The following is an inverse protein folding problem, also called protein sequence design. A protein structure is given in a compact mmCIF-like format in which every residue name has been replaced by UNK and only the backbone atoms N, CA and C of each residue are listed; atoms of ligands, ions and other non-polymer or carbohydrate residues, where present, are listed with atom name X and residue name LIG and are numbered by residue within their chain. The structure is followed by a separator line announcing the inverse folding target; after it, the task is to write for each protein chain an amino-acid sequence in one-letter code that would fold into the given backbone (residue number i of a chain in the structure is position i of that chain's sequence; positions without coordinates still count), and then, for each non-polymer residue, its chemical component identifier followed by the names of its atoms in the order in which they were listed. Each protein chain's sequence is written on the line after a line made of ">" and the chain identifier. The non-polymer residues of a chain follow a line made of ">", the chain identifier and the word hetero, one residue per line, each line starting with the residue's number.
data_IF_879359990498
#
_entry.id   IF_879359990498
#
_cell.length_a   1.000
_cell.length_b   1.000
_cell.length_c   1.000
_cell.angle_alpha   90.00
_cell.angle_beta   90.00
_cell.angle_gamma   90.00
#
_symmetry.space_group_name_H-M   'P 1'
#
loop_
_entity.id
_entity.type
_entity.pdbx_description
1 polymer ?
#
# COMPACT_ATOMS: atom_id res chain seq x y z
N UNK A 1 -16.06 -21.94 -15.54
CA UNK A 1 -15.10 -20.54 -15.16
C UNK A 1 -15.92 -19.68 -13.93
N UNK A 2 -15.30 -19.13 -13.18
CA UNK A 2 -15.34 -18.95 -11.52
C UNK A 2 -15.01 -17.50 -11.62
N UNK A 3 -16.64 -16.94 -11.62
CA UNK A 3 -16.71 -15.27 -11.32
C UNK A 3 -15.65 -14.76 -10.31
N UNK A 4 -15.44 -13.64 -10.51
CA UNK A 4 -15.01 -12.96 -8.58
C UNK A 4 -15.22 -11.32 -9.70
N UNK A 5 -15.51 -10.36 -8.20
CA UNK A 5 -15.43 -9.74 -8.27
C UNK A 5 -14.73 -8.45 -7.27
N UNK A 6 -13.44 -7.99 -7.66
CA UNK A 6 -12.74 -7.34 -6.57
C UNK A 6 -13.39 -5.92 -6.49
N UNK A 7 -13.77 -5.44 -5.34
CA UNK A 7 -14.81 -3.78 -5.48
C UNK A 7 -14.03 -2.98 -4.38
N UNK A 8 -13.48 -1.89 -5.27
CA UNK A 8 -12.65 -0.84 -4.38
C UNK A 8 -12.92 0.15 -4.48
N UNK A 9 -13.25 1.07 -3.53
CA UNK A 9 -14.09 2.17 -3.91
C UNK A 9 -13.19 3.27 -4.93
N UNK A 10 -12.39 3.85 -5.04
CA UNK A 10 -11.35 4.73 -5.81
C UNK A 10 -9.91 3.88 -6.38
N UNK A 11 -10.42 4.21 -7.71
CA UNK A 11 -9.65 3.45 -8.96
C UNK A 11 -8.57 4.38 -8.57
N UNK A 12 -7.54 4.97 -7.87
CA UNK A 12 -6.39 5.49 -7.66
C UNK A 12 -5.07 4.51 -7.91
N UNK A 13 -4.30 4.48 -8.05
CA UNK A 13 -2.66 3.93 -7.81
C UNK A 13 -1.76 4.43 -6.75
N UNK A 14 -2.17 3.45 -5.89
CA UNK A 14 -1.90 3.31 -4.26
C UNK A 14 -1.60 1.77 -3.72
N UNK A 15 -1.00 2.13 -2.43
CA UNK A 15 -0.60 0.50 -2.34
C UNK A 15 -1.70 -0.18 -2.42
N UNK A 16 -2.83 -0.16 -1.67
CA UNK A 16 -3.83 -0.99 -1.99
C UNK A 16 -4.64 -1.29 -3.27
N UNK A 17 -4.53 -0.30 -4.46
CA UNK A 17 -4.74 -0.14 -5.33
C UNK A 17 -3.97 -1.23 -6.53
N UNK A 18 -3.09 -0.56 -6.30
CA UNK A 18 -1.87 -2.24 -7.25
C UNK A 18 -1.93 -3.58 -5.99
N UNK A 19 -1.93 -4.16 -5.10
CA UNK A 19 -2.69 -4.48 -4.17
C UNK A 19 -3.26 -5.44 -4.78
N UNK A 20 -4.78 -4.86 -5.01
CA UNK A 20 -5.62 -5.55 -5.75
C UNK A 20 -5.29 -5.88 -7.06
N UNK A 21 -4.92 -4.82 -7.61
CA UNK A 21 -4.52 -4.63 -9.60
C UNK A 21 -3.54 -6.71 -9.44
N UNK A 22 -2.49 -6.51 -8.37
CA UNK A 22 -1.67 -7.92 -8.79
C UNK A 22 -2.57 -8.99 -8.19
N UNK A 23 -3.17 -8.90 -7.48
CA UNK A 23 -4.09 -9.89 -6.47
C UNK A 23 -5.16 -11.12 -7.90
N UNK A 24 -5.85 -9.88 -8.58
CA UNK A 24 -6.21 -10.00 -9.98
C UNK A 24 -5.82 -10.23 -11.14
N UNK A 25 -4.46 -9.89 -11.02
CA UNK A 25 -3.76 -10.44 -12.61
C UNK A 25 -2.91 -11.69 -12.60
N UNK A 26 -2.73 -11.83 -11.67
CA UNK A 26 -1.82 -12.97 -10.90
C UNK A 26 -2.87 -14.56 -11.11
N UNK A 27 -4.04 -14.18 -11.24
CA UNK A 27 -4.89 -15.22 -11.13
C UNK A 27 -4.84 -16.40 -12.18
N UNK A 28 -5.35 -17.31 -12.27
CA UNK A 28 -5.32 -18.17 -13.51
C UNK A 28 -6.29 -18.20 -14.43
N UNK A 29 -6.45 -17.54 -15.56
CA UNK A 29 -6.97 -16.98 -16.07
C UNK A 29 -8.21 -17.89 -16.96
N UNK A 30 -7.98 -19.06 -16.87
CA UNK A 30 -8.32 -20.35 -17.80
C UNK A 30 -9.79 -20.40 -16.41
N UNK A 31 -9.16 -20.20 -15.14
CA UNK A 31 -10.49 -20.70 -14.53
C UNK A 31 -11.12 -19.64 -13.38
N UNK A 32 -10.89 -18.91 -13.54
CA UNK A 32 -11.30 -17.33 -13.34
C UNK A 32 -11.55 -16.37 -14.12
N UNK A 33 -12.70 -15.27 -14.29
CA UNK A 33 -12.80 -14.77 -14.68
C UNK A 33 -13.01 -13.72 -13.61
N UNK A 34 -11.99 -11.90 -13.54
CA UNK A 34 -11.28 -11.27 -13.00
C UNK A 34 -12.06 -10.36 -13.37
N UNK A 35 -12.96 -9.74 -12.45
CA UNK A 35 -13.57 -8.36 -12.50
C UNK A 35 -13.29 -7.11 -11.24
N UNK A 36 -12.99 -5.64 -11.89
CA UNK A 36 -12.92 -4.66 -10.79
C UNK A 36 -14.28 -3.76 -10.84
N UNK A 37 -14.76 -3.36 -9.63
CA UNK A 37 -15.65 -2.80 -9.22
C UNK A 37 -15.18 -1.56 -8.63
N UNK A 38 -15.46 -0.18 -9.33
CA UNK A 38 -14.87 1.10 -8.54
C UNK A 38 -15.92 2.07 -9.11
N UNK A 39 -15.51 3.80 -8.52
CA UNK A 39 -15.61 4.97 -8.84
C UNK A 39 -15.59 4.71 -10.71
N UNK A 40 -16.30 5.73 -11.46
CA UNK A 40 -15.76 5.92 -12.61
C UNK A 40 -14.54 6.64 -13.31
N UNK A 41 -13.96 7.43 -12.55
CA UNK A 41 -12.65 7.78 -13.26
C UNK A 41 -11.57 7.72 -11.95
N UNK A 42 -10.20 7.14 -12.60
CA UNK A 42 -8.67 6.98 -12.38
C UNK A 42 -8.14 6.00 -12.46
N UNK A 43 -6.55 6.28 -12.74
CA UNK A 43 -5.88 5.71 -13.31
C UNK A 43 -5.83 3.96 -13.20
N UNK A 44 -6.35 3.75 -12.18
CA UNK A 44 -6.74 2.49 -11.53
C UNK A 44 -6.93 1.69 -12.84
N UNK A 45 -8.14 1.88 -13.78
CA UNK A 45 -9.28 1.69 -14.52
C UNK A 45 -8.59 1.17 -15.99
N UNK A 46 -7.23 2.27 -16.26
CA UNK A 46 -6.45 1.78 -17.32
C UNK A 46 -5.45 1.12 -17.77
N UNK A 47 -5.01 0.79 -16.11
CA UNK A 47 -4.34 -0.43 -15.62
C UNK A 47 -4.90 -1.65 -15.89
N UNK A 48 -6.18 -1.72 -14.77
CA UNK A 48 -6.93 -3.01 -14.78
C UNK A 48 -7.27 -3.60 -16.53
N UNK A 49 -8.00 -2.56 -17.51
CA UNK A 49 -8.09 -2.88 -18.66
C UNK A 49 -6.98 -2.95 -19.59
N UNK A 50 -5.68 -2.24 -19.61
CA UNK A 50 -4.60 -2.89 -20.19
C UNK A 50 -4.39 -3.67 -20.43
N UNK A 51 -4.55 -4.90 -19.56
CA UNK A 51 -4.42 -6.38 -18.52
C UNK A 51 -5.54 -7.27 -18.90
N UNK A 52 -6.32 -6.46 -20.10
CA UNK A 52 -7.35 -7.59 -20.45
C UNK A 52 -8.14 -8.01 -19.38
N UNK A 53 -8.41 -7.19 -18.03
CA UNK A 53 -9.74 -7.46 -17.03
C UNK A 53 -10.94 -6.29 -17.24
N UNK A 54 -11.88 -7.00 -16.98
CA UNK A 54 -13.02 -5.87 -16.79
C UNK A 54 -13.04 -5.17 -16.15
N UNK A 55 -13.70 -3.74 -15.79
CA UNK A 55 -13.88 -3.32 -15.10
C UNK A 55 -14.92 -2.22 -15.09
N UNK A 56 -16.24 -2.20 -13.88
CA UNK A 56 -17.61 -1.91 -13.88
C UNK A 56 -17.35 -0.91 -13.31
N UNK A 57 -17.96 0.35 -13.68
CA UNK A 57 -17.86 1.41 -13.12
C UNK A 57 -19.20 1.78 -11.93
N UNK A 58 -19.21 2.20 -10.89
CA UNK A 58 -20.33 2.89 -10.17
C UNK A 58 -20.35 4.01 -9.65
N UNK A 59 -21.17 5.15 -10.28
CA UNK A 59 -21.61 6.64 -10.09
C UNK A 59 -21.56 6.88 -8.78
N UNK A 60 -22.20 6.13 -7.43
CA UNK A 60 -22.45 6.57 -6.45
C UNK A 60 -21.46 6.19 -5.58
N UNK A 61 -20.22 5.38 -6.02
CA UNK A 61 -19.47 5.36 -5.35
C UNK A 61 -18.34 6.09 -4.90
N UNK A 62 -18.00 6.66 -3.60
CA UNK A 62 -17.62 8.20 -3.24
C UNK A 62 -16.62 8.04 -2.31
N UNK A 63 -15.41 8.42 -1.70
CA UNK A 63 -14.37 8.06 -0.94
C UNK A 63 -14.84 8.71 0.53
N UNK A 64 -15.68 9.87 0.59
CA UNK A 64 -16.11 10.91 1.72
C UNK A 64 -17.41 10.29 2.21
N UNK A 65 -17.89 9.76 3.35
CA UNK A 65 -18.87 9.37 3.77
C UNK A 65 -19.98 9.98 3.34
N UNK A 66 -20.99 9.78 2.71
CA UNK A 66 -22.49 10.34 2.28
C UNK A 66 -23.19 9.34 2.44
N UNK A 67 -24.50 9.28 3.58
CA UNK A 67 -25.16 8.35 3.67
C UNK A 67 -25.98 7.95 2.34
N UNK A 68 -26.55 9.20 2.11
CA UNK A 68 -27.42 8.94 0.63
C UNK A 68 -26.69 8.18 -0.40
N UNK A 69 -25.42 8.49 -1.14
CA UNK A 69 -24.82 7.76 -1.86
C UNK A 69 -24.19 6.58 -1.27
N UNK A 70 -24.17 6.53 -0.44
CA UNK A 70 -23.91 5.00 0.10
C UNK A 70 -24.88 3.99 0.36
N UNK A 71 -25.72 4.49 0.51
CA UNK A 71 -27.39 3.56 0.04
C UNK A 71 -27.02 3.73 -1.35
N UNK A 72 -27.21 4.42 -2.03
CA UNK A 72 -27.61 4.11 -3.62
C UNK A 72 -26.18 3.53 -4.45
N UNK A 73 -24.97 3.37 -3.90
CA UNK A 73 -24.09 2.30 -4.45
C UNK A 73 -24.27 0.92 -3.81
N UNK A 74 -25.36 1.12 -2.77
CA UNK A 74 -25.50 -0.39 -1.93
C UNK A 74 -26.93 -1.21 -2.77
N UNK A 75 -27.71 -0.58 -3.26
CA UNK A 75 -28.48 -0.68 -4.35
C UNK A 75 -28.38 -1.17 -5.41
N UNK A 76 -27.48 -0.15 -6.50
CA UNK A 76 -26.91 -0.67 -7.91
C UNK A 76 -25.63 -1.56 -7.53
N UNK A 77 -24.92 -1.83 -6.57
CA UNK A 77 -24.36 -3.00 -6.66
C UNK A 77 -24.99 -4.45 -5.83
N UNK A 78 -25.84 -4.49 -5.32
CA UNK A 78 -26.75 -5.43 -4.75
C UNK A 78 -27.68 -6.05 -6.14
N UNK A 79 -28.09 -5.56 -6.69
CA UNK A 79 -28.86 -5.50 -8.09
C UNK A 79 -28.21 -6.26 -9.16
N UNK A 80 -27.08 -5.60 -9.32
CA UNK A 80 -25.79 -5.74 -10.08
C UNK A 80 -25.38 -7.21 -9.92
N UNK A 81 -24.87 -7.32 -8.78
CA UNK A 81 -24.44 -8.79 -8.00
C UNK A 81 -25.15 -9.79 -8.34
N UNK A 82 -26.83 -9.59 -8.05
CA UNK A 82 -27.78 -10.32 -8.51
C UNK A 82 -27.81 -10.84 -9.59
N UNK A 83 -28.00 -10.23 -10.64
CA UNK A 83 -27.99 -10.14 -12.70
C UNK A 83 -26.83 -11.13 -13.35
N UNK A 84 -25.85 -10.72 -12.49
CA UNK A 84 -24.71 -11.30 -12.98
C UNK A 84 -24.12 -12.41 -12.48
N UNK A 85 -24.52 -13.25 -11.32
CA UNK A 85 -23.98 -14.28 -11.18
C UNK A 85 -22.23 -14.47 -10.93
N UNK A 86 -22.20 -13.83 -9.60
CA UNK A 86 -20.63 -13.97 -8.93
C UNK A 86 -20.71 -14.96 -8.11
N UNK A 87 -19.46 -16.03 -7.96
CA UNK A 87 -19.18 -16.86 -7.09
C UNK A 87 -18.25 -16.43 -5.89
N UNK A 88 -17.97 -15.20 -6.16
CA UNK A 88 -17.32 -14.72 -5.14
C UNK A 88 -16.81 -13.02 -5.38
N UNK A 89 -16.97 -12.70 -3.87
CA UNK A 89 -16.92 -11.07 -3.90
C UNK A 89 -15.30 -10.87 -3.04
N UNK A 90 -14.47 -10.48 -3.44
CA UNK A 90 -13.19 -9.53 -2.58
C UNK A 90 -13.22 -8.24 -2.58
N UNK A 91 -13.72 -7.53 -1.23
CA UNK A 91 -13.50 -6.41 -1.32
C UNK A 91 -12.38 -5.57 -0.52
N UNK A 92 -12.35 -4.63 -0.71
CA UNK A 92 -10.68 -3.97 -0.28
C UNK A 92 -11.51 -2.34 0.26
N UNK A 93 -10.16 -1.96 1.14
CA UNK A 93 -10.88 -1.05 1.78
C UNK A 93 -12.07 -0.62 2.78
N UNK A 94 -12.10 0.02 3.99
CA UNK A 94 -12.93 -0.21 4.80
C UNK A 94 -14.64 0.57 3.81
N UNK A 95 -15.00 1.55 3.44
CA UNK A 95 -16.22 1.98 2.87
C UNK A 95 -16.54 0.60 2.06
N UNK A 96 -15.52 0.17 0.90
CA UNK A 96 -15.90 -0.52 -0.26
C UNK A 96 -15.99 -1.77 0.62
N UNK A 97 -15.44 -2.47 1.40
CA UNK A 97 -15.73 -3.52 2.19
C UNK A 97 -16.91 -3.40 3.04
N UNK A 98 -17.57 -2.74 3.26
CA UNK A 98 -18.88 -2.41 4.63
C UNK A 98 -19.85 -2.79 3.30
N UNK A 99 -20.05 -1.78 2.39
CA UNK A 99 -20.56 -1.42 1.21
C UNK A 99 -20.95 -2.85 0.24
N UNK A 100 -19.92 -3.39 -0.45
CA UNK A 100 -19.76 -4.75 -0.72
C UNK A 100 -20.09 -6.03 0.21
N UNK A 101 -19.35 -6.23 1.56
CA UNK A 101 -19.99 -7.24 2.12
C UNK A 101 -21.37 -7.89 2.28
N UNK A 102 -22.05 -6.45 2.44
CA UNK A 102 -23.50 -6.41 2.90
C UNK A 102 -24.15 -6.40 1.67
N UNK A 103 -23.84 -5.88 0.39
CA UNK A 103 -24.40 -6.16 -1.22
C UNK A 103 -24.51 -7.67 -2.00
N UNK A 104 -23.16 -8.13 -1.50
CA UNK A 104 -22.98 -9.36 -1.39
C UNK A 104 -24.00 -10.31 -1.10
N UNK A 105 -24.38 -10.12 0.10
CA UNK A 105 -24.92 -10.42 1.14
C UNK A 105 -26.42 -10.44 0.88
N UNK A 106 -26.79 -9.44 0.68
CA UNK A 106 -27.98 -9.52 0.23
C UNK A 106 -28.36 -9.89 -1.35
N UNK A 107 -27.11 -9.77 -2.13
CA UNK A 107 -27.52 -10.58 -3.50
C UNK A 107 -27.14 -12.40 -3.25
N UNK A 108 -26.97 -12.83 -2.33
CA UNK A 108 -26.73 -14.24 -2.15
C UNK A 108 -25.22 -14.46 -2.84
N UNK A 109 -24.34 -13.63 -2.55
CA UNK A 109 -22.88 -14.45 -3.57
C UNK A 109 -22.61 -15.20 -2.40
N UNK A 110 -22.11 -16.38 -2.86
CA UNK A 110 -21.38 -17.65 -2.36
C UNK A 110 -20.57 -17.31 -1.05
N UNK A 111 -19.37 -16.79 -1.63
CA UNK A 111 -18.28 -16.58 -1.18
C UNK A 111 -17.98 -14.78 -0.80
N UNK A 112 -17.65 -14.57 0.58
CA UNK A 112 -16.99 -12.86 0.56
C UNK A 112 -15.69 -12.94 1.37
N UNK A 113 -14.49 -12.20 0.96
CA UNK A 113 -13.49 -11.78 1.68
C UNK A 113 -13.05 -10.58 1.48
N UNK A 114 -12.42 -10.21 2.16
CA UNK A 114 -11.93 -8.93 2.79
C UNK A 114 -10.50 -9.15 3.02
N UNK A 115 -9.89 -8.05 2.00
CA UNK A 115 -8.36 -7.50 2.54
C UNK A 115 -8.50 -6.40 2.96
N UNK A 116 -7.98 -6.33 4.50
CA UNK A 116 -7.62 -5.09 5.08
C UNK A 116 -6.01 -4.79 5.15
N UNK A 117 -5.91 -3.19 4.34
CA UNK A 117 -4.66 -2.31 3.95
C UNK A 117 -4.52 -1.61 5.14
N UNK A 118 -5.34 -1.80 6.00
CA UNK A 118 -5.63 -0.48 7.36
C UNK A 118 -7.07 -0.08 7.53
N UNK A 119 -6.91 0.52 8.87
CA UNK A 119 -8.38 0.64 9.37
C UNK A 119 -8.39 1.87 8.84
N UNK A 120 -9.85 2.61 9.00
CA UNK A 120 -10.19 3.88 8.73
C UNK A 120 -10.61 4.89 10.15
N UNK A 121 -10.09 3.90 11.32
CA UNK A 121 -10.21 4.26 12.87
C UNK A 121 -8.58 4.55 13.27
N UNK A 122 -7.93 5.51 13.20
CA UNK A 122 -6.81 5.05 13.52
C UNK A 122 -6.98 6.41 14.67
N UNK A 123 -5.37 6.29 15.82
CA UNK A 123 -5.29 6.69 17.31
C UNK A 123 -5.76 7.93 16.69
N UNK A 124 -5.20 8.82 15.60
CA UNK A 124 -5.12 10.44 15.21
C UNK A 124 -6.61 10.75 15.21
N UNK A 125 -7.46 9.74 14.57
CA UNK A 125 -9.20 9.88 14.55
C UNK A 125 -10.41 10.80 15.85
N UNK A 126 -11.14 11.55 15.50
CA UNK A 126 -11.61 12.05 17.26
C UNK A 126 -12.31 10.53 17.53
N UNK A 127 -12.62 10.25 18.82
CA UNK A 127 -13.21 9.37 19.44
C UNK A 127 -14.73 8.60 18.74
N UNK A 128 -14.99 9.97 18.75
CA UNK A 128 -16.46 9.14 17.90
C UNK A 128 -16.99 8.67 16.48
N UNK A 129 -16.00 9.56 15.58
CA UNK A 129 -15.53 8.62 14.76
C UNK A 129 -14.57 6.87 14.58
N UNK A 130 -13.94 6.82 15.34
CA UNK A 130 -12.95 5.50 15.63
C UNK A 130 -14.36 4.98 16.28
N UNK A 131 -15.26 4.77 16.71
CA UNK A 131 -16.26 3.84 17.72
C UNK A 131 -17.11 3.93 16.54
N UNK A 132 -17.37 4.72 15.67
CA UNK A 132 -18.49 4.37 14.66
C UNK A 132 -17.93 3.33 13.57
N UNK A 133 -16.66 3.86 13.28
CA UNK A 133 -16.19 2.72 12.23
C UNK A 133 -15.20 1.59 12.72
N UNK A 134 -15.40 1.26 13.67
CA UNK A 134 -15.18 0.25 14.32
C UNK A 134 -16.15 -0.61 15.11
N UNK A 135 -17.47 -0.06 14.79
CA UNK A 135 -18.77 -0.87 15.41
C UNK A 135 -19.20 -1.42 13.50
N UNK A 136 -19.08 -0.78 12.89
CA UNK A 136 -19.11 -1.01 11.30
C UNK A 136 -18.24 -2.12 10.55
N UNK A 137 -17.12 -2.01 10.71
CA UNK A 137 -16.22 -3.09 10.73
C UNK A 137 -16.86 -4.57 11.58
N UNK A 138 -17.10 -4.27 12.78
CA UNK A 138 -17.45 -5.18 13.53
C UNK A 138 -18.66 -6.18 12.36
N UNK A 139 -19.67 -5.26 12.40
CA UNK A 139 -20.91 -5.35 11.51
C UNK A 139 -20.28 -6.05 10.36
N UNK A 140 -19.45 -5.69 9.72
CA UNK A 140 -19.30 -6.37 8.19
C UNK A 140 -18.63 -7.31 8.33
N UNK A 141 -17.73 -7.71 9.55
CA UNK A 141 -16.98 -9.02 9.84
C UNK A 141 -17.92 -10.01 9.77
N UNK A 142 -19.15 -9.64 9.86
CA UNK A 142 -20.43 -11.10 10.06
C UNK A 142 -20.42 -11.41 8.80
N UNK A 143 -20.72 -10.64 7.71
CA UNK A 143 -20.65 -11.20 6.26
C UNK A 143 -19.72 -11.08 5.48
N UNK A 144 -18.41 -11.69 6.04
CA UNK A 144 -17.47 -11.94 5.39
C UNK A 144 -16.69 -13.44 5.90
N UNK A 145 -16.34 -14.53 4.97
CA UNK A 145 -16.24 -15.76 5.10
C UNK A 145 -14.52 -15.82 5.83
N UNK A 146 -13.75 -15.07 5.23
CA UNK A 146 -12.60 -14.35 5.47
C UNK A 146 -11.92 -13.49 5.82
N UNK A 147 -10.95 -12.91 6.06
CA UNK A 147 -10.20 -11.62 6.47
C UNK A 147 -8.67 -11.78 6.05
N UNK A 148 -8.29 -11.23 5.03
CA UNK A 148 -6.75 -11.27 4.78
C UNK A 148 -5.94 -9.78 5.40
N UNK A 149 -5.59 -10.17 6.30
CA UNK A 149 -4.59 -8.90 6.83
C UNK A 149 -3.40 -8.98 6.10
N UNK A 150 -2.45 -8.01 6.01
CA UNK A 150 -1.19 -7.78 4.92
C UNK A 150 -0.08 -7.11 6.36
N UNK A 151 -0.59 -7.46 7.60
CA UNK A 151 0.40 -8.02 8.69
C UNK A 151 -0.31 -7.94 9.98
N UNK A 152 0.98 -8.71 11.06
CA UNK A 152 0.33 -8.88 12.08
C UNK A 152 -0.36 -7.71 13.43
N UNK A 153 0.57 -6.77 13.12
CA UNK A 153 0.01 -5.72 13.93
C UNK A 153 -1.60 -5.56 13.87
N UNK A 154 -2.20 -5.14 12.01
CA UNK A 154 -3.40 -5.14 11.80
C UNK A 154 -4.52 -6.66 12.62
N UNK A 155 -3.84 -7.75 12.28
CA UNK A 155 -4.62 -8.74 12.86
C UNK A 155 -4.53 -8.38 14.51
N UNK A 156 -3.55 -8.52 15.12
CA UNK A 156 -3.46 -8.59 16.60
C UNK A 156 -4.89 -6.99 17.20
N UNK A 157 -4.90 -6.01 16.25
CA UNK A 157 -5.79 -5.10 16.67
C UNK A 157 -6.92 -5.23 16.17
N UNK A 158 -7.19 -6.21 15.05
CA UNK A 158 -8.72 -6.93 14.67
C UNK A 158 -9.13 -7.78 15.37
N UNK A 159 -8.20 -8.18 16.46
CA UNK A 159 -9.35 -8.99 17.04
C UNK A 159 -9.34 -8.79 18.52
N UNK A 160 -8.09 -7.80 18.95
CA UNK A 160 -8.40 -6.68 20.24
C UNK A 160 -9.44 -6.07 19.99
N UNK A 161 -10.13 -5.42 19.08
CA UNK A 161 -11.06 -4.83 18.86
C UNK A 161 -12.39 -5.59 18.53
N UNK A 162 -12.03 -6.62 18.63
CA UNK A 162 -13.48 -7.77 18.05
C UNK A 162 -14.03 -7.38 16.97
N UNK A 163 -13.32 -7.02 15.76
CA UNK A 163 -13.61 -7.05 14.50
C UNK A 163 -14.04 -8.33 13.54
N UNK A 164 -12.76 -9.33 14.28
CA UNK A 164 -13.52 -10.45 13.39
C UNK A 164 -12.57 -11.66 14.89
N UNK A 165 -12.56 -12.60 14.22
CA UNK A 165 -12.26 -13.87 15.14
C UNK A 165 -10.89 -14.45 14.38
N UNK A 166 -10.47 -15.46 15.32
CA UNK A 166 -9.52 -16.42 14.75
C UNK A 166 -9.74 -16.93 13.99
N UNK A 167 -10.88 -17.38 13.38
CA UNK A 167 -11.34 -18.28 12.48
C UNK A 167 -11.46 -18.05 11.15
N UNK A 168 -11.38 -16.83 11.03
CA UNK A 168 -11.61 -15.66 9.86
C UNK A 168 -10.55 -15.15 9.44
N UNK A 169 -9.45 -15.38 10.43
CA UNK A 169 -7.90 -14.60 10.00
C UNK A 169 -7.12 -15.18 9.33
N UNK A 170 -6.87 -14.81 8.48
CA UNK A 170 -5.34 -15.05 7.37
C UNK A 170 -4.77 -14.04 7.11
N UNK A 171 -3.56 -14.11 7.14
CA UNK A 171 -1.81 -13.33 7.44
C UNK A 171 -1.96 -13.58 5.38
N UNK A 172 -1.75 -12.65 4.75
CA UNK A 172 -1.02 -12.76 3.40
C UNK A 172 -0.57 -11.22 3.13
N UNK A 173 0.92 -11.38 3.03
CA UNK A 173 1.73 -9.70 2.91
C UNK A 173 1.42 -9.80 1.34
N UNK A 174 1.46 -8.11 1.31
CA UNK A 174 1.31 -7.34 0.12
C UNK A 174 2.70 -8.05 -1.09
N UNK A 175 2.28 -8.53 -1.76
CA UNK A 175 3.26 -9.00 -2.57
C UNK A 175 3.92 -7.50 -4.20
N UNK A 176 4.82 -7.66 -4.53
CA UNK A 176 6.11 -6.72 -5.24
C UNK A 176 6.10 -7.96 -6.43
N UNK A 177 6.13 -7.33 -7.65
CA UNK A 177 6.62 -7.62 -8.92
C UNK A 177 8.57 -7.76 -8.59
N UNK A 178 8.87 -8.75 -8.23
CA UNK A 178 10.26 -8.96 -8.30
C UNK A 178 11.20 -9.35 -9.50
N UNK A 179 10.54 -9.41 -10.59
CA UNK A 179 11.15 -8.62 -11.74
C UNK A 179 11.08 -7.42 -12.14
N UNK A 180 10.23 -6.73 -11.93
CA UNK A 180 9.98 -5.28 -12.06
C UNK A 180 10.96 -4.50 -11.16
N UNK A 181 11.00 -4.87 -9.68
CA UNK A 181 11.88 -3.83 -8.62
C UNK A 181 12.91 -5.02 -8.36
N UNK A 182 14.33 -4.43 -9.33
CA UNK A 182 15.52 -5.39 -9.13
C UNK A 182 16.70 -4.31 -8.87
N UNK A 183 17.64 -4.70 -8.38
CA UNK A 183 19.08 -4.07 -8.11
C UNK A 183 19.71 -3.27 -9.77
N UNK A 184 19.60 -1.90 -10.24
CA UNK A 184 20.23 -1.30 -10.93
C UNK A 184 22.08 -1.89 -11.18
N UNK A 185 22.44 -1.10 -12.68
CA UNK A 185 24.27 -1.10 -12.57
C UNK A 185 24.31 0.06 -11.87
N UNK A 186 25.61 0.36 -11.48
CA UNK A 186 26.36 1.62 -11.62
C UNK A 186 26.33 2.67 -12.95
N UNK A 187 26.25 2.30 -13.76
CA UNK A 187 26.07 2.92 -15.56
C UNK A 187 24.62 3.24 -15.11
N UNK A 188 23.78 2.26 -15.33
CA UNK A 188 22.14 2.51 -15.04
C UNK A 188 21.70 3.33 -14.12
N UNK A 189 22.00 3.83 -12.98
CA UNK A 189 22.24 4.67 -11.91
C UNK A 189 21.93 5.80 -12.50
N UNK A 190 23.77 5.94 -13.27
CA UNK A 190 24.21 6.98 -13.81
C UNK A 190 23.56 7.97 -14.79
N UNK A 191 22.79 7.21 -15.36
CA UNK A 191 22.01 7.75 -16.56
C UNK A 191 20.62 7.62 -15.58
N UNK A 192 20.04 7.23 -14.89
CA UNK A 192 18.49 7.90 -14.46
C UNK A 192 18.79 8.87 -13.69
N UNK A 193 20.07 8.59 -12.80
CA UNK A 193 20.13 9.96 -12.38
C UNK A 193 20.36 11.69 -13.18
N UNK A 194 20.90 11.22 -14.29
CA UNK A 194 21.27 12.52 -15.24
C UNK A 194 19.31 13.00 -15.77
N UNK A 195 18.78 11.67 -15.96
CA UNK A 195 17.54 12.14 -16.20
C UNK A 195 16.85 12.77 -15.77
N UNK A 196 16.95 12.61 -13.97
CA UNK A 196 16.35 13.12 -13.10
C UNK A 196 17.09 14.72 -12.78
N UNK A 197 18.16 15.03 -13.25
CA UNK A 197 18.89 15.87 -12.64
C UNK A 197 19.52 16.30 -11.28
N UNK A 198 19.54 14.95 -10.76
CA UNK A 198 20.70 14.61 -9.93
C UNK A 198 21.78 14.45 -9.81
N UNK A 199 22.97 14.99 -9.56
CA UNK A 199 23.85 15.19 -9.55
C UNK A 199 25.03 13.75 -9.11
N UNK A 200 26.04 12.99 -9.84
CA UNK A 200 26.74 11.41 -9.35
C UNK A 200 27.03 11.75 -7.94
N UNK A 201 27.67 12.88 -7.19
CA UNK A 201 28.16 13.02 -5.91
C UNK A 201 26.84 13.12 -5.01
N UNK A 202 25.62 13.28 -5.63
CA UNK A 202 24.82 13.77 -4.45
C UNK A 202 23.86 12.48 -3.36
N UNK A 203 23.92 12.59 -2.10
CA UNK A 203 23.65 11.63 -1.35
C UNK A 203 22.15 11.48 -1.09
N UNK A 204 21.65 11.02 -1.98
CA UNK A 204 20.20 11.13 -1.91
C UNK A 204 19.12 10.20 -0.94
N UNK A 205 18.19 11.01 -0.49
CA UNK A 205 17.32 10.67 0.49
C UNK A 205 16.13 10.93 -0.39
N UNK A 206 15.29 9.67 -0.71
CA UNK A 206 13.87 9.36 -1.51
C UNK A 206 13.05 8.84 -0.29
N UNK A 207 11.83 9.59 -0.84
CA UNK A 207 10.64 9.75 0.05
C UNK A 207 9.63 9.19 -1.33
N UNK A 208 8.93 8.05 -0.87
CA UNK A 208 7.73 8.31 -2.08
C UNK A 208 6.29 7.74 -1.18
N UNK A 209 5.27 8.73 -1.15
CA UNK A 209 4.19 8.65 -0.79
C UNK A 209 3.48 10.28 -0.81
N UNK A 210 2.01 9.99 -0.55
CA UNK A 210 1.21 10.63 -0.54
C UNK A 210 1.48 11.54 0.35
N UNK A 211 1.22 13.02 -0.49
CA UNK A 211 1.59 13.94 0.43
C UNK A 211 0.30 14.94 1.16
N UNK A 212 0.15 14.06 2.44
CA UNK A 212 -0.75 14.19 3.55
C UNK A 212 -0.32 14.08 4.43
N UNK A 213 -0.82 14.04 6.03
CA UNK A 213 -0.15 14.59 7.26
C UNK A 213 0.65 13.26 7.91
N UNK A 214 -0.04 11.97 7.70
CA UNK A 214 -0.14 10.53 8.01
C UNK A 214 1.05 9.99 7.84
N UNK A 215 1.93 10.90 6.69
CA UNK A 215 3.07 10.41 6.11
C UNK A 215 4.71 10.64 6.65
N UNK A 216 4.47 11.84 7.68
CA UNK A 216 5.64 12.24 7.63
C UNK A 216 6.65 13.62 7.14
N UNK A 217 6.63 14.20 6.09
CA UNK A 217 6.83 14.84 5.37
C UNK A 217 7.74 16.29 6.35
N UNK A 218 7.14 16.59 7.02
CA UNK A 218 7.25 17.77 7.78
C UNK A 218 8.58 17.29 8.49
N UNK A 219 8.44 16.34 9.33
CA UNK A 219 9.29 15.62 9.89
C UNK A 219 11.08 15.06 9.62
N UNK A 220 10.63 15.01 8.25
CA UNK A 220 11.24 14.44 6.88
C UNK A 220 12.52 16.06 6.33
N UNK A 221 11.79 16.83 6.09
CA UNK A 221 12.18 17.79 6.15
C UNK A 221 13.18 18.94 6.91
N UNK A 222 12.51 18.64 8.42
CA UNK A 222 13.27 19.14 9.02
C UNK A 222 14.55 18.26 9.83
N UNK A 223 14.64 16.65 9.59
CA UNK A 223 15.43 16.02 9.72
C UNK A 223 16.82 16.52 8.85
N UNK A 224 16.28 16.63 6.97
CA UNK A 224 17.07 16.93 6.59
C UNK A 224 17.62 18.31 6.58
N UNK A 225 17.33 19.16 7.25
CA UNK A 225 18.12 20.39 7.40
C UNK A 225 19.26 20.42 8.07
N UNK A 226 19.19 19.37 9.24
CA UNK A 226 20.32 19.30 10.21
C UNK A 226 21.40 18.12 9.09
N UNK A 227 20.83 17.17 8.35
CA UNK A 227 21.58 16.76 7.54
C UNK A 227 22.48 17.80 6.79
N UNK A 228 21.95 18.17 6.01
CA UNK A 228 22.27 19.36 5.03
C UNK A 228 23.76 20.43 5.53
N UNK A 229 23.55 20.31 6.99
CA UNK A 229 24.68 20.73 7.83
C UNK A 229 25.99 20.26 7.78
N UNK A 230 25.87 18.56 7.58
CA UNK A 230 26.47 17.83 7.75
C UNK A 230 27.11 17.79 6.16
N UNK A 231 26.11 16.98 5.55
CA UNK A 231 26.39 16.49 4.35
C UNK A 231 26.07 17.58 3.06
N UNK A 232 27.00 18.40 2.63
CA UNK A 232 26.82 19.62 1.65
C UNK A 232 26.31 19.11 0.91
N UNK A 233 26.43 17.71 -0.21
CA UNK A 233 25.91 17.04 -1.42
C UNK A 233 24.15 16.32 -0.71
N UNK A 234 24.10 16.04 0.34
CA UNK A 234 23.15 15.73 0.31
C UNK A 234 21.71 16.14 -0.63
N UNK A 235 20.57 15.48 -1.00
CA UNK A 235 19.54 15.93 -1.93
C UNK A 235 18.05 15.05 -1.48
N UNK A 236 17.69 15.59 -1.31
CA UNK A 236 16.24 15.38 -1.01
C UNK A 236 15.23 15.11 -2.03
N UNK A 237 14.70 13.63 -2.15
CA UNK A 237 13.84 13.47 -3.55
C UNK A 237 12.28 13.10 -2.86
N UNK A 238 11.12 13.81 -3.17
CA UNK A 238 9.93 13.90 -2.70
C UNK A 238 9.05 13.39 -3.64
N UNK A 239 8.27 12.17 -3.90
CA UNK A 239 7.63 11.56 -4.91
C UNK A 239 6.19 11.11 -4.69
N UNK A 240 5.29 12.17 -4.98
CA UNK A 240 3.56 11.66 -4.92
C UNK A 240 3.48 13.43 -4.98
N UNK A 241 1.59 13.25 -4.87
CA UNK A 241 1.09 14.41 -5.03
C UNK A 241 0.02 14.38 -3.74
N UNK A 242 -0.64 15.65 -3.19
CA UNK A 242 -1.90 15.56 -2.31
C UNK A 242 -1.52 17.34 -1.83
N UNK A 243 -2.77 17.35 -0.86
CA UNK A 243 -2.93 18.98 -0.53
C UNK A 243 -1.78 19.12 0.29
N UNK A 244 -0.90 18.73 0.86
CA UNK A 244 0.23 19.07 1.42
C UNK A 244 1.25 19.85 0.49
N UNK A 245 1.25 19.92 -0.84
CA UNK A 245 2.26 19.89 -1.81
C UNK A 245 2.76 21.12 -1.33
N UNK A 246 1.70 22.33 -1.50
CA UNK A 246 2.10 24.00 -1.73
C UNK A 246 2.49 24.35 0.36
N UNK A 247 2.14 23.78 1.00
CA UNK A 247 2.52 23.73 2.45
C UNK A 247 3.83 23.48 2.58
N UNK A 248 4.21 22.15 2.18
CA UNK A 248 5.73 21.54 2.19
C UNK A 248 6.66 22.46 1.24
N UNK A 249 6.12 22.57 -0.17
CA UNK A 249 7.31 23.33 -0.58
C UNK A 249 7.72 24.69 0.32
N UNK A 250 6.47 25.53 0.54
CA UNK A 250 6.73 27.08 1.40
C UNK A 250 7.67 26.42 2.69
N UNK A 251 7.39 25.08 3.53
CA UNK A 251 8.43 24.97 4.34
C UNK A 251 9.92 24.91 3.61
N UNK A 252 9.72 24.05 2.73
CA UNK A 252 11.35 24.04 2.28
C UNK A 252 11.89 25.80 1.57
N UNK A 253 11.29 26.54 1.40
CA UNK A 253 11.77 27.54 1.10
C UNK A 253 12.03 28.82 2.37
N UNK A 254 11.44 28.56 3.14
CA UNK A 254 11.53 28.98 4.87
C UNK A 254 12.51 28.39 5.04
N UNK A 255 13.47 27.20 5.08
CA UNK A 255 14.13 26.48 5.77
C UNK A 255 15.40 26.67 4.81
N UNK A 256 15.42 27.60 3.79
CA UNK A 256 16.33 27.58 2.78
C UNK A 256 17.04 26.27 2.18
N UNK A 257 16.07 25.31 1.62
CA UNK A 257 16.46 24.22 1.33
C UNK A 257 16.15 23.74 -0.54
N UNK A 258 15.91 24.93 -1.31
CA UNK A 258 14.93 24.91 -2.23
C UNK A 258 16.16 24.46 -2.93
N UNK A 259 17.33 24.62 -3.21
CA UNK A 259 18.00 24.15 -4.11
C UNK A 259 18.43 22.60 -3.99
N UNK A 260 17.98 21.72 -2.88
CA UNK A 260 18.29 20.59 -2.38
C UNK A 260 17.23 19.68 -2.40
N UNK A 261 16.16 20.30 -2.53
CA UNK A 261 14.94 19.23 -2.51
C UNK A 261 14.21 19.29 -3.31
N UNK A 262 13.92 18.13 -4.02
CA UNK A 262 13.32 17.84 -5.43
C UNK A 262 11.33 17.07 -5.33
N UNK A 263 10.28 18.26 -5.61
CA UNK A 263 9.14 17.76 -5.51
C UNK A 263 9.18 17.08 -6.94
N UNK A 264 8.67 15.78 -7.39
CA UNK A 264 8.83 15.00 -8.60
C UNK A 264 6.97 14.68 -9.30
N UNK A 265 6.21 15.49 -8.05
CA UNK A 265 4.88 15.02 -8.46
C UNK A 265 4.47 13.64 -8.58
N UNK A 266 3.22 13.06 -9.06
CA UNK A 266 3.01 11.78 -9.08
C UNK A 266 3.87 10.86 -9.99
N UNK A 267 3.86 9.65 -9.70
CA UNK A 267 4.92 8.79 -10.34
C UNK A 267 4.14 7.49 -10.52
N UNK A 268 3.02 7.25 -11.67
CA UNK A 268 3.04 5.92 -11.89
C UNK A 268 3.44 4.53 -11.80
N UNK A 269 5.00 4.88 -12.41
CA UNK A 269 6.22 3.54 -12.29
C UNK A 269 7.51 4.33 -10.92
N UNK A 270 7.44 3.86 -10.47
CA UNK A 270 8.33 4.19 -9.45
C UNK A 270 9.80 3.64 -9.03
N UNK A 271 9.99 3.01 -10.16
CA UNK A 271 11.40 2.27 -10.25
C UNK A 271 12.65 2.96 -10.74
N UNK A 272 12.42 4.19 -11.81
CA UNK A 272 13.62 4.51 -11.78
C UNK A 272 13.73 5.83 -11.05
N UNK A 273 13.13 6.28 -10.33
CA UNK A 273 13.16 7.35 -9.19
C UNK A 273 14.03 6.48 -7.94
N UNK A 274 13.36 5.23 -7.36
CA UNK A 274 13.89 5.09 -6.58
C UNK A 274 15.75 3.87 -6.70
N UNK A 275 15.27 4.02 -8.16
CA UNK A 275 16.85 3.59 -8.54
C UNK A 275 17.94 4.72 -8.17
N UNK A 276 18.09 6.20 -8.23
CA UNK A 276 18.48 7.12 -7.57
C UNK A 276 18.54 7.26 -6.31
N UNK A 277 18.06 6.58 -5.96
CA UNK A 277 18.44 6.82 -3.58
C UNK A 277 19.21 6.06 -3.56
N UNK A 278 19.72 6.69 -2.50
CA UNK A 278 21.02 6.09 -1.64
C UNK A 278 20.48 5.28 -0.70
N UNK A 279 19.49 6.31 0.38
CA UNK A 279 18.39 5.64 1.55
C UNK A 279 16.89 6.15 0.57
N UNK A 280 15.84 5.18 1.12
CA UNK A 280 14.47 5.10 1.40
C UNK A 280 14.05 5.38 2.43
N UNK A 281 13.21 6.39 2.66
CA UNK A 281 12.80 6.96 3.66
C UNK A 281 11.03 7.09 3.90
N UNK A 282 10.70 6.40 5.06
CA UNK A 282 9.16 6.31 5.33
C UNK A 282 9.02 6.93 6.45
N UNK A 283 9.08 7.64 7.33
CA UNK A 283 8.59 8.29 8.52
C UNK A 283 6.96 8.86 8.93
N UNK A 284 6.40 7.14 8.70
CA UNK A 284 4.83 7.57 8.63
C UNK A 284 4.37 7.78 10.46
N UNK A 285 2.99 8.23 10.74
CA UNK A 285 2.76 7.65 12.02
C UNK A 285 1.86 6.83 11.97
N UNK A 286 1.57 6.18 10.82
CA UNK A 286 0.22 4.72 10.71
C UNK A 286 0.81 4.45 9.34
N UNK A 287 1.05 2.93 8.91
CA UNK A 287 0.88 2.01 7.97
C UNK A 287 0.67 0.94 8.19
N UNK A 288 -0.24 0.52 7.07
CA UNK A 288 -0.71 -0.87 7.02
C UNK A 288 0.61 -1.68 6.71
N UNK A 289 1.12 -1.49 6.34
CA UNK A 289 2.89 -1.92 5.32
C UNK A 289 3.82 -1.53 4.95
N UNK A 290 3.45 -0.21 3.96
CA UNK A 290 4.36 0.16 3.70
C UNK A 290 5.18 -0.27 2.51
N UNK A 291 4.40 -0.52 1.57
CA UNK A 291 4.55 -0.74 0.05
C UNK A 291 5.99 -0.27 -0.58
N UNK A 292 5.79 0.64 -0.17
CA UNK A 292 7.37 1.31 -0.80
C UNK A 292 8.58 1.08 -0.21
N UNK A 293 8.97 0.79 1.07
CA UNK A 293 9.71 -0.07 1.68
C UNK A 293 10.26 -1.52 0.96
N UNK A 294 9.17 -2.29 0.29
CA UNK A 294 9.01 -3.87 -0.67
C UNK A 294 10.06 -3.62 -1.85
N UNK A 295 9.33 -1.96 -2.67
CA UNK A 295 10.08 -1.58 -3.89
C UNK A 295 11.40 -1.13 -3.49
N UNK A 296 11.86 -0.65 -2.30
CA UNK A 296 13.33 -0.04 -2.12
C UNK A 296 14.10 -1.28 -1.87
N UNK A 297 13.10 -2.45 -1.15
CA UNK A 297 14.29 -3.29 -0.48
C UNK A 297 15.04 -4.59 -1.62
N UNK A 298 13.46 -4.15 -2.47
CA UNK A 298 13.69 -5.47 -4.13
C UNK A 298 15.14 -4.86 -4.64
N UNK A 299 14.84 -3.49 -4.61
CA UNK A 299 16.72 -2.58 -4.98
C UNK A 299 17.58 -2.48 -4.57
N UNK A 300 17.72 -3.52 -3.37
CA UNK A 300 18.71 -3.26 -2.85
C UNK A 300 19.19 -2.14 -2.03
N UNK A 301 18.06 -1.10 -1.42
CA UNK A 301 18.11 0.06 -1.33
C UNK A 301 17.67 -0.30 0.17
N UNK A 302 18.87 0.59 0.79
CA UNK A 302 18.49 0.49 3.15
C UNK A 302 17.45 1.58 2.88
N UNK A 303 16.97 1.05 3.93
CA UNK A 303 15.67 1.54 4.29
C UNK A 303 15.61 2.45 5.60
N UNK A 304 14.90 3.37 5.86
CA UNK A 304 15.45 4.40 7.34
C UNK A 304 13.44 4.01 7.50
N UNK A 305 12.63 3.91 8.47
CA UNK A 305 11.35 3.92 8.18
C UNK A 305 10.93 4.27 10.03
N UNK A 306 9.72 4.74 10.03
CA UNK A 306 8.96 4.57 11.52
C UNK A 306 8.66 3.34 11.94
N UNK A 307 8.96 2.78 13.55
CA UNK A 307 8.37 2.12 13.72
C UNK A 307 6.73 2.00 14.29
N UNK A 308 6.06 1.96 12.88
CA UNK A 308 4.53 1.62 13.41
C UNK A 308 3.95 0.91 12.42
N UNK A 309 2.69 0.15 12.83
CA UNK A 309 2.10 -0.58 12.11
C UNK A 309 2.59 -1.67 11.15
N UNK A 310 2.48 -2.37 10.38
CA UNK A 310 3.10 -3.22 9.33
C UNK A 310 4.40 -3.59 9.03
N UNK A 311 5.51 -2.18 9.49
CA UNK A 311 6.70 -1.98 8.89
C UNK A 311 7.85 -2.65 9.94
N UNK A 312 7.57 -3.06 11.09
CA UNK A 312 8.21 -3.89 11.58
C UNK A 312 8.51 -5.41 11.54
N UNK A 313 7.24 -6.16 10.83
CA UNK A 313 7.05 -7.07 10.11
C UNK A 313 7.74 -7.26 8.60
N UNK A 314 8.45 -5.95 8.11
CA UNK A 314 9.04 -5.69 6.85
C UNK A 314 10.94 -5.58 7.72
N UNK A 315 11.03 -4.68 8.41
CA UNK A 315 12.47 -4.02 8.28
C UNK A 315 12.68 -4.74 9.95
N UNK A 316 13.23 -5.68 10.09
CA UNK A 316 14.52 -5.51 11.30
C UNK A 316 15.46 -5.02 11.68
N UNK A 317 15.72 -3.94 12.42
CA UNK A 317 16.36 -3.14 13.17
C UNK A 317 17.87 -3.34 13.14
N UNK A 318 18.23 -2.35 12.59
CA UNK A 318 20.03 -2.82 12.29
C UNK A 318 20.33 -3.93 11.81
N UNK A 319 19.35 -4.62 10.92
CA UNK A 319 19.50 -5.67 10.43
C UNK A 319 19.72 -5.64 9.02
N UNK A 320 18.56 -4.78 8.38
CA UNK A 320 18.24 -4.88 6.70
C UNK A 320 17.52 -3.51 6.62
N UNK A 321 17.40 -2.76 7.72
CA UNK A 321 17.24 -1.15 8.22
C UNK A 321 17.41 -0.67 9.35
N UNK A 322 17.26 0.64 9.55
CA UNK A 322 16.90 1.09 10.67
C UNK A 322 15.34 1.58 11.22
N UNK A 323 14.72 1.50 12.20
CA UNK A 323 13.45 1.41 12.93
C UNK A 323 14.00 2.97 14.04
N UNK A 324 12.87 3.85 13.64
CA UNK A 324 12.53 5.25 14.65
C UNK A 324 11.41 5.14 14.73
N UNK A 325 11.95 5.76 16.34
CA UNK A 325 9.98 6.37 17.04
C UNK A 325 9.41 7.49 16.17
N UNK A 326 7.73 7.28 15.77
CA UNK A 326 7.21 8.14 14.61
C UNK A 326 7.10 9.58 15.72
N UNK A 327 7.80 11.01 14.57
CA UNK A 327 8.00 12.04 14.99
C UNK A 327 9.23 12.58 15.71
N UNK A 328 9.46 11.66 15.82
CA UNK A 328 11.18 11.80 16.26
C UNK A 328 12.45 12.62 15.45
N UNK A 329 12.58 13.29 14.50
CA UNK A 329 13.64 14.39 13.69
C UNK A 329 14.34 13.92 14.44
N UNK A 330 15.36 13.69 15.58
CA UNK A 330 16.27 13.69 16.09
C UNK A 330 16.68 11.87 15.39
N UNK A 331 16.22 11.16 15.85
CA UNK A 331 16.48 9.78 15.79
C UNK A 331 16.24 9.38 13.87
N UNK A 332 15.32 9.82 13.60
CA UNK A 332 15.23 9.84 11.90
C UNK A 332 16.60 11.02 11.33
N UNK A 333 16.88 11.52 12.38
CA UNK A 333 18.11 12.30 11.07
C UNK A 333 19.85 11.27 11.47
N UNK A 334 19.83 9.96 12.81
CA UNK A 334 20.55 10.00 13.06
C UNK A 334 20.52 8.26 12.16
N UNK A 335 19.74 7.70 12.31
CA UNK A 335 19.19 6.86 11.22
C UNK A 335 19.92 7.26 10.06
N UNK A 336 19.38 8.15 9.17
CA UNK A 336 19.69 8.61 7.78
C UNK A 336 21.24 8.73 8.09
N UNK A 337 21.69 9.50 8.93
CA UNK A 337 23.54 9.73 8.56
C UNK A 337 23.87 8.54 8.91
N UNK A 338 24.01 7.24 9.51
CA UNK A 338 24.08 6.52 9.80
C UNK A 338 24.70 5.62 8.16
N UNK A 339 23.63 5.74 7.41
CA UNK A 339 23.49 4.84 6.56
C UNK A 339 24.33 5.72 5.21
N UNK A 340 23.94 6.87 5.17
CA UNK A 340 24.44 8.18 4.15
C UNK A 340 26.33 7.97 4.31
N UNK A 341 26.51 7.78 5.78
CA UNK A 341 28.50 8.44 5.91
C UNK A 341 28.69 6.93 6.25
N UNK A 342 28.42 5.50 5.85
CA UNK A 342 29.16 4.12 5.71
C UNK A 342 27.88 3.08 5.00
N UNK A 343 28.56 3.77 3.50
CA UNK A 343 28.58 3.03 2.48
C UNK A 343 28.93 1.37 2.48
N UNK A 344 29.13 0.47 3.26
CA UNK A 344 29.60 -0.75 3.70
C UNK A 344 28.37 -0.86 4.69
N UNK A 345 27.80 -0.49 5.20
CA UNK A 345 26.64 -0.62 6.48
C UNK A 345 25.55 -0.50 5.40
N UNK A 346 25.40 0.89 4.81
CA UNK A 346 24.25 0.61 3.71
C UNK A 346 24.28 -0.03 2.46
N UNK A 347 25.29 -0.79 1.99
CA UNK A 347 24.98 -2.33 1.14
C UNK A 347 24.99 -3.32 1.71
N UNK A 348 25.23 -3.47 3.07
CA UNK A 348 24.72 -4.66 3.66
C UNK A 348 23.13 -4.78 4.08
N UNK A 349 22.61 -3.57 4.44
CA UNK A 349 21.33 -3.37 5.05
C UNK A 349 20.72 -3.23 3.57
N UNK A 350 20.92 -3.13 2.47
CA UNK A 350 20.18 -3.07 1.35
C UNK A 350 20.33 -4.40 0.72
N UNK A 351 21.29 -5.27 0.78
CA UNK A 351 21.10 -6.53 0.55
C UNK A 351 20.61 -7.89 2.00
N UNK A 352 20.52 -7.15 2.88
CA UNK A 352 19.81 -8.44 3.64
C UNK A 352 18.06 -7.90 3.37
N UNK A 353 18.23 -6.37 3.28
CA UNK A 353 16.56 -6.37 2.41
C UNK A 353 16.21 -7.05 1.80
N UNK A 354 16.69 -7.35 0.43
CA UNK A 354 16.46 -7.90 -0.59
C UNK A 354 16.66 -9.35 -0.56
N UNK A 355 17.03 -10.14 0.46
CA UNK A 355 16.98 -11.19 0.86
C UNK A 355 15.56 -11.70 1.76
N UNK A 356 15.20 -10.46 2.63
CA UNK A 356 14.06 -10.83 3.39
C UNK A 356 13.23 -10.96 3.04
N UNK A 357 12.91 -10.13 1.32
CA UNK A 357 11.54 -9.90 0.98
C UNK A 357 11.33 -11.00 -0.73
N UNK A 358 12.15 -11.93 -0.75
CA UNK A 358 12.51 -12.91 -2.01
C UNK A 358 11.05 -13.50 -2.18
N UNK A 359 10.85 -14.26 -0.95
CA UNK A 359 9.91 -15.31 -1.11
C UNK A 359 9.10 -15.13 -0.53
N UNK A 360 8.53 -14.54 0.82
CA UNK A 360 7.46 -14.11 1.50
C UNK A 360 6.34 -12.61 0.72
N UNK A 361 7.52 -12.06 0.35
CA UNK A 361 6.48 -10.76 -0.61
C UNK A 361 6.48 -10.72 -1.95
N UNK A 362 6.65 -11.88 -2.60
CA UNK A 362 6.39 -11.86 -4.19
C UNK A 362 5.27 -11.86 -4.42
N UNK A 363 4.88 -11.05 -5.44
CA UNK A 363 3.63 -11.20 -5.98
C UNK A 363 2.72 -12.72 -6.30
N UNK A 364 3.87 -13.26 -6.53
CA UNK A 364 3.84 -14.78 -6.96
C UNK A 364 3.23 -15.46 -5.50
N UNK A 365 3.46 -15.20 -4.44
CA UNK A 365 3.36 -15.87 -3.27
C UNK A 365 1.67 -15.26 -2.76
N UNK A 366 1.50 -13.88 -2.81
CA UNK A 366 0.44 -13.38 -2.37
C UNK A 366 -0.98 -14.24 -3.08
N UNK A 367 -0.36 -14.16 -4.61
CA UNK A 367 -1.50 -14.83 -5.36
C UNK A 367 -1.96 -16.22 -5.03
N UNK A 368 -0.91 -16.85 -4.75
CA UNK A 368 -0.94 -18.53 -4.50
C UNK A 368 -1.18 -18.70 -3.16
N UNK A 369 -1.27 -17.69 -2.31
CA UNK A 369 -1.84 -17.77 -0.75
C UNK A 369 -3.24 -17.46 -1.09
N UNK A 370 -3.82 -16.44 -1.74
CA UNK A 370 -5.27 -16.18 -1.92
C UNK A 370 -5.83 -17.27 -2.75
N UNK A 371 -5.59 -17.62 -3.86
CA UNK A 371 -6.36 -18.90 -4.89
C UNK A 371 -6.30 -19.42 -3.70
N UNK A 372 -5.36 -20.56 -3.05
CA UNK A 372 -6.16 -21.71 -2.02
C UNK A 372 -7.12 -21.24 -1.16
N UNK A 373 -7.20 -19.96 -0.59
CA UNK A 373 -8.37 -19.26 0.28
C UNK A 373 -9.54 -19.51 -0.66
N UNK A 374 -9.23 -19.01 -2.09
CA UNK A 374 -10.66 -19.12 -2.73
C UNK A 374 -11.09 -20.53 -3.14
N UNK A 375 -10.35 -21.46 -3.55
CA UNK A 375 -10.44 -22.90 -3.53
C UNK A 375 -11.18 -23.25 -2.29
N UNK A 376 -10.51 -23.34 -1.27
CA UNK A 376 -10.85 -23.31 0.24
C UNK A 376 -12.40 -23.40 0.28
N UNK A 377 -12.98 -22.28 0.16
CA UNK A 377 -14.05 -21.36 -0.18
C UNK A 377 -15.09 -21.92 -0.99
N UNK A 378 -14.89 -21.85 -2.18
CA UNK A 378 -15.86 -22.53 -3.08
C UNK A 378 -15.91 -23.57 -2.91
N UNK A 379 -15.30 -24.96 -2.88
CA UNK A 379 -15.26 -26.24 -2.28
C UNK A 379 -16.00 -26.41 -1.19
N UNK A 380 -16.05 -25.92 0.05
CA UNK A 380 -17.00 -25.44 0.78
C UNK A 380 -18.28 -25.27 0.87
N UNK A 381 -18.50 -24.16 -0.21
CA UNK A 381 -20.03 -24.24 -1.01
C UNK A 381 -20.17 -24.66 -1.54
N UNK A 382 -19.73 -26.07 -1.86
CA UNK A 382 -20.16 -27.06 -3.05
C UNK A 382 -20.09 -25.94 -4.32
N UNK A 383 -19.09 -25.39 -4.66
CA UNK A 383 -19.63 -24.92 -5.92
C UNK A 383 -17.92 -25.88 -6.21
N UNK A 384 -18.52 -25.89 -7.64
CA UNK A 384 -16.95 -27.21 -8.58
C UNK A 384 -16.08 -26.31 -8.52
N UNK A 385 -14.93 -27.19 -8.72
CA UNK A 385 -14.07 -26.79 -9.19
C UNK A 385 -13.00 -27.09 -10.53
N UNK A 386 -13.45 -27.86 -10.86
CA UNK A 386 -13.52 -28.70 -12.11
C UNK A 386 -14.42 -27.96 -13.39
N UNK A 387 -13.37 -26.89 -13.63
CA UNK A 387 -14.36 -25.95 -15.38
C UNK A 387 -13.30 -26.10 -16.14
#
# INVERSE_FOLDING_TARGET
>A
MIKVLHIHTLPVISGSGINTFLSMRGMDKGFYKMELAVAPRGPLIGLVREHGMRVRTFKHFVQPLDPFRDLLALLDLTAFLRNEGYHLIHTHNSKAGFIGRLAGKWAGVPVSVHTVHGFAFHDQEPPWRQALFRNLERLAGHWCDKMIFISQPLIDWALREGVTNESKVVKIYSGIELDHFHPVSAEEKRKIRKKWGINQKDAVIGMVSKLWEGKGHEILIRAFQEIKKEIKEARLVIVGEGYLHDPLVSLVDRLGLTDSVLFTGFQMDVFEIIATFDVTVLPSFFEGMGRVLLEAMAMEKPVVASRVGGIPDLVEDGVNGFLVSPGKIRELREGLLKVLCDRKLARKLGRQGRKRINDQFSAETMVQSIDKIYRKLLSMKGIPLDA
#
